data_IF_988159905946
#
_entry.id   IF_988159905946
#
_cell.length_a   1.000
_cell.length_b   1.000
_cell.length_c   1.000
_cell.angle_alpha   90.00
_cell.angle_beta   90.00
_cell.angle_gamma   90.00
#
_symmetry.space_group_name_H-M   'P 1'
#
loop_
_entity.id
_entity.type
_entity.pdbx_description
1 polymer ?
#
# COMPACT_ATOMS: atom_id res chain seq x y z
N UNK A 1 15.66 24.49 -12.68
CA UNK A 1 14.91 25.50 -11.18
C UNK A 1 13.96 27.05 -11.93
N UNK A 2 13.22 26.99 -11.22
CA UNK A 2 12.37 27.99 -11.36
C UNK A 2 13.32 29.59 -11.20
N UNK A 3 13.12 30.39 -12.37
CA UNK A 3 13.95 31.65 -12.21
C UNK A 3 12.98 32.94 -11.25
N UNK A 4 12.61 32.70 -10.24
CA UNK A 4 11.50 33.76 -9.34
C UNK A 4 12.71 34.30 -9.01
N UNK A 5 12.11 35.92 -9.63
CA UNK A 5 12.46 37.21 -8.49
C UNK A 5 12.83 37.30 -7.44
N UNK A 6 13.68 37.67 -6.38
CA UNK A 6 13.87 37.84 -4.80
C UNK A 6 12.69 37.99 -4.36
N UNK A 7 11.72 39.03 -4.50
CA UNK A 7 10.45 39.45 -4.02
C UNK A 7 9.74 38.60 -3.98
N UNK A 8 9.47 37.26 -5.20
CA UNK A 8 8.57 36.38 -4.93
C UNK A 8 9.29 35.11 -4.54
N UNK A 9 10.48 35.40 -3.72
CA UNK A 9 11.07 33.91 -2.96
C UNK A 9 10.52 34.19 -1.63
N UNK A 10 9.48 33.06 -1.25
CA UNK A 10 9.13 32.65 0.24
C UNK A 10 10.16 32.97 1.40
N UNK A 11 10.48 34.22 2.58
CA UNK A 11 11.52 34.32 3.29
C UNK A 11 11.23 32.46 4.19
N UNK A 12 12.80 32.63 4.57
CA UNK A 12 13.12 31.15 5.01
C UNK A 12 12.42 30.68 5.94
N UNK A 13 11.94 31.40 7.15
CA UNK A 13 10.68 31.16 8.20
C UNK A 13 9.34 30.77 7.66
N UNK A 14 9.11 31.26 6.65
CA UNK A 14 7.94 30.74 6.07
C UNK A 14 7.71 29.66 5.15
N UNK A 15 8.85 29.72 4.33
CA UNK A 15 9.11 28.37 3.82
C UNK A 15 8.89 26.95 5.26
N UNK A 16 9.65 27.31 6.12
CA UNK A 16 9.71 26.00 7.41
C UNK A 16 8.02 26.41 7.81
N UNK A 17 7.49 26.99 7.96
CA UNK A 17 6.35 27.00 8.59
C UNK A 17 5.41 26.40 7.71
N UNK A 18 5.12 26.86 6.46
CA UNK A 18 4.44 26.05 5.59
C UNK A 18 4.78 24.55 5.19
N UNK A 19 6.28 24.48 5.63
CA UNK A 19 6.45 23.08 5.36
C UNK A 19 6.04 22.31 6.59
N UNK A 20 6.06 22.74 7.60
CA UNK A 20 5.63 22.22 8.88
C UNK A 20 4.08 22.17 8.84
N UNK A 21 3.59 23.00 8.89
CA UNK A 21 2.19 22.91 8.70
C UNK A 21 1.22 21.83 7.64
N UNK A 22 2.34 22.07 6.29
CA UNK A 22 1.56 21.41 5.59
C UNK A 22 1.73 19.62 5.69
N UNK A 23 2.91 19.45 6.04
CA UNK A 23 4.01 17.98 6.53
C UNK A 23 2.54 17.91 7.64
N UNK A 24 2.12 18.34 8.70
CA UNK A 24 1.15 17.84 9.84
C UNK A 24 0.17 17.49 9.52
N UNK A 25 -0.93 19.02 8.19
CA UNK A 25 -1.95 18.12 8.03
C UNK A 25 -2.05 17.06 7.04
N UNK A 26 -0.85 16.56 6.25
CA UNK A 26 -0.56 15.19 5.28
C UNK A 26 -0.90 14.66 6.21
N UNK A 27 0.46 14.14 7.23
CA UNK A 27 0.44 13.32 8.56
C UNK A 27 -1.34 13.22 8.88
N UNK A 28 -1.97 13.60 9.37
CA UNK A 28 -3.46 13.69 9.91
C UNK A 28 -4.02 13.34 8.92
N UNK A 29 -4.06 13.59 7.86
CA UNK A 29 -5.10 13.12 6.35
C UNK A 29 -4.60 11.71 6.54
N UNK A 30 -3.52 11.36 6.44
CA UNK A 30 -3.10 9.93 5.90
C UNK A 30 -3.25 8.88 7.34
N UNK A 31 -3.40 9.64 7.92
CA UNK A 31 -3.58 8.51 9.51
C UNK A 31 -4.88 7.98 9.73
N UNK A 32 -6.34 8.20 9.11
CA UNK A 32 -6.89 7.44 9.24
C UNK A 32 -6.88 5.72 8.18
N UNK A 33 -6.47 6.07 7.10
CA UNK A 33 -6.41 5.45 6.06
C UNK A 33 -5.17 3.78 6.34
N UNK A 34 -3.91 4.94 6.79
CA UNK A 34 -2.96 4.26 7.29
C UNK A 34 -3.38 3.27 8.80
N UNK A 35 -4.41 3.87 9.50
CA UNK A 35 -4.32 2.77 10.62
C UNK A 35 -5.87 2.27 10.18
N UNK A 36 -6.53 2.06 9.14
CA UNK A 36 -7.40 1.25 8.94
C UNK A 36 -6.50 0.01 8.08
N UNK A 37 -5.29 0.76 7.67
CA UNK A 37 -4.32 -0.65 6.77
C UNK A 37 -3.94 -1.34 7.78
N UNK A 38 -3.10 -0.95 8.76
CA UNK A 38 -2.71 -1.60 10.14
C UNK A 38 -3.66 -2.56 11.25
N UNK A 39 -4.94 -2.00 10.97
CA UNK A 39 -5.91 -3.19 11.58
C UNK A 39 -6.24 -4.30 11.28
N UNK A 40 -6.07 -3.64 9.39
CA UNK A 40 -6.86 -4.72 9.13
C UNK A 40 -6.06 -6.18 8.79
N UNK A 41 -5.00 -6.23 8.84
CA UNK A 41 -3.92 -7.20 9.13
C UNK A 41 -3.38 -7.77 10.41
N UNK A 42 -4.24 -7.84 11.31
CA UNK A 42 -4.26 -7.95 12.80
C UNK A 42 -5.43 -9.17 12.85
N UNK A 43 -5.22 -10.20 14.35
CA UNK A 43 -6.75 -10.76 14.86
C UNK A 43 -7.66 -9.67 15.56
N UNK A 44 -9.01 -10.29 15.06
CA UNK A 44 -10.07 -8.61 15.91
C UNK A 44 -9.77 -8.66 17.01
N UNK A 45 -9.23 -9.19 18.10
CA UNK A 45 -8.83 -8.99 19.73
C UNK A 45 -7.86 -7.36 19.61
N UNK A 46 -7.13 -7.88 18.82
CA UNK A 46 -5.80 -6.94 18.40
C UNK A 46 -6.21 -5.62 18.00
N UNK A 47 -7.44 -5.63 16.64
CA UNK A 47 -7.52 -4.62 15.96
C UNK A 47 -8.69 -3.53 16.94
N UNK A 48 -9.17 -4.24 17.89
CA UNK A 48 -9.67 -3.14 18.60
C UNK A 48 -9.26 -2.56 19.80
N UNK A 49 -8.08 -3.15 20.13
CA UNK A 49 -7.09 -2.90 21.22
C UNK A 49 -7.43 -1.67 21.65
N UNK A 50 -6.94 -0.79 22.59
CA UNK A 50 -6.96 0.66 23.94
C UNK A 50 -5.53 0.47 23.47
N UNK A 51 -4.72 -0.57 23.27
CA UNK A 51 -3.34 0.01 23.30
C UNK A 51 -3.07 -0.13 22.21
N UNK A 52 -2.19 1.08 20.99
CA UNK A 52 -1.66 1.21 20.13
C UNK A 52 -0.43 0.00 20.07
N UNK A 53 0.08 0.17 20.31
CA UNK A 53 1.74 -0.61 20.88
C UNK A 53 0.98 -1.82 20.00
N UNK A 54 0.39 -2.25 20.66
CA UNK A 54 -0.69 -4.11 20.79
C UNK A 54 -1.18 -4.02 19.45
N UNK A 55 -1.95 -3.10 18.53
CA UNK A 55 -2.28 -3.40 17.67
C UNK A 55 -1.08 -3.20 16.58
N UNK A 56 -0.28 -2.25 16.33
CA UNK A 56 0.86 -2.00 15.81
C UNK A 56 1.65 -3.59 15.87
N UNK A 57 2.50 -4.32 16.80
CA UNK A 57 3.20 -5.65 17.29
C UNK A 57 2.07 -6.78 17.00
N UNK A 58 1.28 -6.86 17.22
CA UNK A 58 -0.18 -7.90 17.27
C UNK A 58 0.31 -8.85 17.49
N UNK A 59 0.78 -9.06 19.70
CA UNK A 59 1.88 -9.98 20.22
C UNK A 59 0.88 -11.16 20.18
N UNK A 60 -0.31 -11.18 20.34
CA UNK A 60 -1.47 -12.61 20.25
C UNK A 60 -1.26 -13.30 18.71
N UNK A 61 -1.56 -12.46 17.55
CA UNK A 61 -1.53 -12.83 16.53
C UNK A 61 0.50 -13.11 16.12
N UNK A 62 1.06 -13.06 16.84
CA UNK A 62 2.40 -13.74 16.37
C UNK A 62 2.49 -15.27 17.29
N UNK A 63 1.39 -15.02 18.57
CA UNK A 63 1.92 -16.00 19.91
C UNK A 63 1.00 -17.66 18.84
N UNK A 64 -0.12 -16.82 17.79
CA UNK A 64 -0.55 -18.14 16.87
C UNK A 64 0.09 -18.66 16.15
N UNK A 65 1.24 -17.72 15.43
CA UNK A 65 2.48 -18.32 14.65
C UNK A 65 2.22 -17.43 13.21
N UNK A 66 1.47 -16.80 13.15
CA UNK A 66 1.15 -15.55 12.35
C UNK A 66 1.64 -14.43 12.33
N UNK A 67 3.14 -14.68 12.14
CA UNK A 67 4.02 -13.36 12.14
C UNK A 67 5.13 -13.31 10.75
N UNK A 68 5.39 -11.71 10.88
CA UNK A 68 6.64 -12.20 9.92
C UNK A 68 7.63 -11.93 10.71
N UNK A 69 8.52 -12.66 10.96
CA UNK A 69 10.18 -12.84 10.74
C UNK A 69 10.71 -11.29 10.35
N UNK A 70 12.27 -11.53 10.96
CA UNK A 70 12.99 -9.86 10.34
C UNK A 70 13.28 -10.86 8.78
N UNK A 71 13.52 -12.11 8.62
CA UNK A 71 13.59 -12.47 7.33
C UNK A 71 12.70 -12.13 6.29
N UNK A 72 11.42 -12.82 6.90
CA UNK A 72 10.25 -11.97 5.83
C UNK A 72 10.34 -11.34 5.44
N UNK A 73 10.31 -9.93 6.14
CA UNK A 73 10.71 -8.57 5.94
C UNK A 73 11.83 -8.06 4.90
N UNK A 74 12.68 -8.64 5.30
CA UNK A 74 13.97 -8.67 4.47
C UNK A 74 13.72 -8.92 3.03
N UNK A 75 13.01 -10.71 3.04
CA UNK A 75 12.67 -11.06 1.49
C UNK A 75 11.91 -10.78 0.84
N UNK A 76 10.57 -10.12 2.02
CA UNK A 76 9.55 -9.93 1.06
C UNK A 76 10.07 -8.15 0.49
N UNK A 77 11.10 -7.00 1.20
CA UNK A 77 11.24 -6.15 0.64
C UNK A 77 12.14 -6.34 -0.73
N UNK A 78 13.13 -7.46 -0.52
CA UNK A 78 14.19 -7.64 -1.87
C UNK A 78 13.09 -7.65 -2.83
N UNK A 79 12.43 -8.94 -2.76
CA UNK A 79 11.27 -9.17 -3.79
C UNK A 79 10.30 -7.76 -4.54
N UNK A 80 9.61 -7.07 -3.87
CA UNK A 80 9.07 -5.83 -3.94
C UNK A 80 10.02 -4.97 -4.83
N UNK A 81 11.57 -4.65 -4.56
CA UNK A 81 12.30 -4.48 -5.31
C UNK A 81 12.56 -4.75 -6.48
N UNK A 82 12.99 -5.83 -6.46
CA UNK A 82 13.01 -6.95 -7.90
C UNK A 82 11.78 -6.52 -8.80
N UNK A 83 10.94 -7.12 -8.05
CA UNK A 83 9.42 -7.06 -9.15
C UNK A 83 9.31 -5.74 -9.60
N UNK A 84 9.60 -4.10 -9.00
CA UNK A 84 9.92 -3.18 -9.43
C UNK A 84 10.87 -2.61 -10.69
N UNK A 85 11.86 -3.37 -10.36
CA UNK A 85 13.12 -3.25 -11.22
C UNK A 85 12.74 -4.07 -12.00
N UNK A 86 12.36 -5.11 -12.42
CA UNK A 86 12.28 -5.94 -13.67
C UNK A 86 10.89 -5.20 -14.30
N UNK A 87 9.87 -5.06 -13.63
CA UNK A 87 8.86 -4.49 -14.40
C UNK A 87 9.20 -3.05 -15.17
N UNK A 88 10.27 -1.82 -14.44
CA UNK A 88 10.56 -0.93 -14.89
C UNK A 88 11.64 -1.25 -16.19
N UNK A 89 12.42 -2.20 -16.33
CA UNK A 89 13.89 -2.15 -17.10
C UNK A 89 13.72 -3.57 -17.46
N UNK A 90 13.06 -4.37 -17.21
CA UNK A 90 13.32 -5.81 -18.24
C UNK A 90 12.06 -6.17 -18.89
N UNK A 91 10.64 -5.58 -18.41
CA UNK A 91 9.48 -6.11 -19.20
C UNK A 91 9.27 -5.13 -20.34
N UNK A 92 9.97 -3.72 -20.41
CA UNK A 92 9.62 -3.11 -21.50
C UNK A 92 10.40 -3.44 -22.63
N UNK A 93 11.72 -3.82 -22.52
CA UNK A 93 12.45 -4.74 -23.47
C UNK A 93 12.13 -6.18 -23.86
N UNK A 94 11.60 -6.53 -22.57
CA UNK A 94 10.69 -7.91 -22.97
C UNK A 94 9.16 -8.00 -24.00
N UNK A 95 8.68 -6.97 -23.97
CA UNK A 95 7.70 -6.64 -24.96
C UNK A 95 8.14 -6.36 -26.32
N UNK A 96 9.21 -5.40 -26.02
CA UNK A 96 9.80 -4.42 -27.56
C UNK A 96 10.63 -6.00 -28.29
N UNK A 97 11.07 -7.09 -27.56
CA UNK A 97 11.50 -8.28 -28.42
C UNK A 97 10.79 -8.97 -29.08
N UNK A 98 9.32 -9.06 -28.62
CA UNK A 98 8.09 -10.22 -28.84
C UNK A 98 7.69 -9.60 -29.50
N UNK A 99 7.03 -8.43 -29.44
CA UNK A 99 5.46 -7.78 -29.95
C UNK A 99 5.76 -6.88 -30.86
N UNK A 100 5.56 -7.12 -32.50
CA UNK A 100 6.17 -6.17 -33.88
C UNK A 100 5.18 -4.96 -33.18
N UNK A 101 5.96 -4.12 -34.01
CA UNK A 101 5.66 -2.52 -33.66
C UNK A 101 4.29 -2.31 -33.98
N UNK A 102 3.27 -3.11 -35.00
CA UNK A 102 2.08 -2.43 -35.13
C UNK A 102 1.24 -3.03 -34.27
N UNK A 103 1.46 -4.07 -33.18
CA UNK A 103 1.28 -5.11 -32.21
C UNK A 103 1.33 -4.69 -30.97
N UNK A 104 2.27 -3.38 -30.46
CA UNK A 104 3.31 -3.21 -29.32
C UNK A 104 1.57 -3.14 -28.27
N UNK A 105 0.82 -2.94 -28.35
CA UNK A 105 -0.50 -2.49 -27.41
C UNK A 105 -1.00 -3.54 -26.36
N UNK A 106 -0.83 -5.13 -27.64
CA UNK A 106 -0.99 -6.37 -27.09
C UNK A 106 -0.47 -7.00 -26.47
N UNK A 107 0.79 -6.83 -26.79
CA UNK A 107 2.09 -7.15 -26.36
C UNK A 107 2.28 -6.68 -24.58
N UNK A 108 2.10 -5.31 -24.62
CA UNK A 108 1.91 -4.53 -23.13
C UNK A 108 0.98 -5.08 -22.16
N UNK A 109 -0.36 -5.53 -23.06
CA UNK A 109 -1.54 -6.32 -22.58
C UNK A 109 -1.51 -7.45 -21.69
N UNK A 110 -0.96 -8.18 -22.61
CA UNK A 110 -0.35 -9.69 -22.29
C UNK A 110 0.90 -9.85 -21.17
N UNK A 111 1.81 -9.27 -21.34
CA UNK A 111 2.93 -8.56 -21.10
C UNK A 111 2.43 -8.19 -19.50
N UNK A 112 2.28 -7.67 -19.30
CA UNK A 112 2.06 -6.96 -17.79
C UNK A 112 0.77 -7.87 -17.20
N UNK A 113 -0.05 -8.80 -17.72
CA UNK A 113 -0.78 -9.71 -16.89
C UNK A 113 0.12 -10.61 -16.63
N UNK A 114 0.91 -11.50 -17.67
CA UNK A 114 1.75 -12.46 -17.34
C UNK A 114 2.74 -12.32 -16.48
N UNK A 115 2.87 -11.17 -16.60
CA UNK A 115 4.34 -10.71 -14.96
C UNK A 115 3.76 -10.48 -14.24
N UNK A 116 2.48 -9.74 -14.01
CA UNK A 116 1.96 -9.52 -12.57
C UNK A 116 1.48 -10.82 -12.15
N UNK A 117 0.88 -11.79 -12.68
CA UNK A 117 0.55 -13.17 -12.26
C UNK A 117 1.95 -13.76 -11.55
N UNK A 118 2.46 -13.78 -12.34
CA UNK A 118 4.11 -14.42 -12.18
C UNK A 118 4.68 -14.02 -10.44
N UNK A 119 4.90 -12.86 -10.49
CA UNK A 119 5.03 -12.02 -9.22
C UNK A 119 4.05 -12.26 -8.10
N UNK A 120 2.83 -12.20 -8.06
CA UNK A 120 1.83 -12.55 -7.23
C UNK A 120 1.75 -13.72 -6.89
N UNK A 121 2.16 -15.01 -8.03
CA UNK A 121 2.84 -16.41 -7.48
C UNK A 121 3.78 -16.77 -6.77
N UNK A 122 4.84 -16.15 -6.99
CA UNK A 122 6.00 -15.71 -6.49
C UNK A 122 5.86 -15.19 -5.09
N UNK A 123 5.49 -13.99 -4.96
CA UNK A 123 4.97 -13.31 -3.56
C UNK A 123 4.02 -14.14 -2.81
N UNK A 124 2.54 -14.52 -3.39
CA UNK A 124 1.90 -15.38 -2.26
C UNK A 124 1.91 -17.20 -2.10
N UNK A 125 2.98 -17.36 -2.86
CA UNK A 125 2.96 -19.32 -2.94
C UNK A 125 4.59 -19.09 -2.60
N UNK A 126 5.38 -19.11 -3.64
CA UNK A 126 6.68 -19.60 -3.20
C UNK A 126 7.55 -18.82 -2.32
N UNK A 127 7.62 -17.57 -2.18
CA UNK A 127 8.34 -16.63 -1.40
C UNK A 127 7.74 -17.14 -0.05
N UNK A 128 6.20 -17.26 0.14
CA UNK A 128 6.17 -18.14 1.67
C UNK A 128 6.37 -19.43 2.13
N UNK A 129 6.18 -19.91 1.04
CA UNK A 129 6.70 -21.81 1.23
C UNK A 129 8.44 -21.66 1.54
N UNK A 130 8.52 -21.12 0.46
CA UNK A 130 10.62 -20.90 1.14
C UNK A 130 10.62 -20.98 2.57
N UNK A 131 10.38 -19.55 2.97
CA UNK A 131 10.63 -18.75 3.91
C UNK A 131 10.03 -19.69 4.83
N UNK A 132 8.80 -20.54 4.73
CA UNK A 132 8.58 -21.44 6.09
C UNK A 132 9.19 -22.82 6.26
N UNK A 133 10.03 -22.86 5.33
CA UNK A 133 11.36 -24.03 5.48
C UNK A 133 12.60 -23.17 6.25
N UNK A 134 12.61 -22.02 5.65
CA UNK A 134 13.89 -21.32 6.14
C UNK A 134 14.16 -20.47 7.52
N UNK A 135 12.75 -20.12 7.92
CA UNK A 135 12.45 -19.49 8.91
C UNK A 135 12.90 -20.57 10.70
N UNK A 136 12.34 -21.34 10.57
CA UNK A 136 12.68 -22.34 11.43
C UNK A 136 14.08 -22.93 11.61
N UNK A 137 14.97 -22.64 10.70
CA UNK A 137 16.37 -23.78 10.30
C UNK A 137 17.12 -22.27 10.42
N UNK A 138 16.48 -20.99 10.71
CA UNK A 138 17.47 -19.66 10.83
C UNK A 138 17.58 -18.51 11.90
N UNK A 139 16.79 -19.79 13.03
CA UNK A 139 16.91 -19.55 14.58
C UNK A 139 16.35 -17.76 14.56
N UNK A 140 17.00 -16.92 15.17
CA UNK A 140 16.54 -15.63 15.69
C UNK A 140 16.00 -14.57 14.79
N UNK A 141 16.65 -15.24 13.50
CA UNK A 141 16.35 -14.33 12.05
C UNK A 141 15.09 -14.62 11.33
N UNK A 142 14.43 -15.97 11.81
CA UNK A 142 12.98 -17.01 11.66
C UNK A 142 11.86 -16.37 12.84
N UNK A 143 12.46 -15.52 13.31
CA UNK A 143 11.02 -15.51 14.90
C UNK A 143 10.32 -14.34 14.61
N UNK A 144 9.13 -14.53 14.43
CA UNK A 144 8.36 -13.36 14.31
C UNK A 144 8.21 -12.17 15.40
N UNK A 145 8.51 -11.44 14.30
CA UNK A 145 8.52 -9.84 15.05
C UNK A 145 7.09 -8.75 15.20
N UNK A 146 6.62 -9.11 14.25
CA UNK A 146 5.22 -8.40 13.82
C UNK A 146 4.00 -9.33 13.60
N UNK A 147 3.11 -9.75 14.19
CA UNK A 147 1.68 -10.32 14.04
C UNK A 147 1.16 -10.02 12.58
N UNK A 148 1.52 -10.37 11.42
CA UNK A 148 -0.11 -10.13 9.94
C UNK A 148 -0.66 -11.29 9.82
N UNK A 149 -1.97 -11.02 9.91
CA UNK A 149 -2.79 -12.17 9.39
C UNK A 149 -3.68 -11.22 8.29
N UNK A 150 -4.38 -11.84 7.11
CA UNK A 150 -5.22 -11.30 6.65
C UNK A 150 -6.62 -11.58 7.27
N UNK A 151 -6.78 -12.33 7.97
CA UNK A 151 -8.28 -13.24 8.19
C UNK A 151 -9.23 -12.11 9.01
N UNK A 152 -9.00 -10.92 9.38
CA UNK A 152 -9.76 -9.50 10.13
C UNK A 152 -10.05 -9.08 8.81
N UNK A 153 -9.03 -9.07 7.78
CA UNK A 153 -9.39 -7.97 6.67
C UNK A 153 -10.59 -8.80 5.67
N UNK A 154 -10.77 -10.01 5.50
CA UNK A 154 -11.41 -11.05 5.05
C UNK A 154 -12.82 -10.64 5.24
N UNK A 155 -12.67 -10.68 6.68
CA UNK A 155 -13.94 -10.95 7.87
C UNK A 155 -14.72 -9.53 7.21
N UNK A 156 -13.72 -8.40 6.93
CA UNK A 156 -14.56 -6.82 7.46
C UNK A 156 -14.81 -6.29 5.85
N UNK A 157 -13.57 -6.63 5.36
CA UNK A 157 -13.56 -6.15 3.72
C UNK A 157 -14.74 -7.17 2.42
N UNK A 158 -14.48 -8.88 2.33
CA UNK A 158 -15.19 -9.97 1.92
C UNK A 158 -16.26 -9.85 2.66
N UNK A 159 -16.20 -10.38 3.83
CA UNK A 159 -17.44 -11.11 4.51
C UNK A 159 -18.64 -10.19 4.43
N UNK A 160 -18.39 -8.96 5.27
CA UNK A 160 -18.62 -7.79 5.89
C UNK A 160 -19.34 -7.00 4.90
N UNK A 161 -18.78 -7.08 3.64
CA UNK A 161 -18.98 -6.44 2.61
C UNK A 161 -18.44 -4.39 2.28
N UNK A 162 -17.23 -4.10 3.53
CA UNK A 162 -17.35 -3.13 3.71
C UNK A 162 -17.03 -2.29 2.85
N UNK A 163 -15.99 -3.20 1.42
CA UNK A 163 -16.33 -2.16 0.51
C UNK A 163 -16.88 -1.29 -0.09
N UNK A 164 -18.51 -1.98 0.35
CA UNK A 164 -19.63 -1.40 -0.58
C UNK A 164 -20.00 0.28 0.27
N UNK A 165 -20.04 0.25 1.71
CA UNK A 165 -20.12 1.14 2.25
C UNK A 165 -18.68 2.26 1.57
N UNK A 166 -17.35 1.83 1.88
CA UNK A 166 -16.34 2.54 1.74
C UNK A 166 -16.68 3.59 -0.04
N UNK A 167 -17.08 2.20 -1.30
CA UNK A 167 -17.56 2.61 -2.46
C UNK A 167 -18.93 3.99 -2.41
N UNK A 168 -19.54 4.10 -1.76
CA UNK A 168 -21.19 4.82 -1.34
C UNK A 168 -20.03 5.83 -0.98
N UNK A 169 -19.28 5.97 0.05
CA UNK A 169 -18.74 7.32 0.29
C UNK A 169 -18.24 8.06 -0.74
N UNK A 170 -17.24 7.08 -1.45
CA UNK A 170 -16.30 8.21 -2.46
C UNK A 170 -17.64 8.54 -3.45
N UNK A 171 -18.28 7.69 -3.65
CA UNK A 171 -18.76 8.66 -4.98
C UNK A 171 -20.04 9.25 -4.34
N UNK A 172 -20.55 9.72 -3.21
CA UNK A 172 -21.16 10.62 -2.31
C UNK A 172 -20.16 11.86 -2.25
N UNK A 173 -18.86 11.52 -1.53
CA UNK A 173 -18.02 13.02 -1.87
C UNK A 173 -17.45 13.27 -3.42
N UNK A 174 -17.47 12.39 -4.32
CA UNK A 174 -17.07 12.96 -5.39
C UNK A 174 -18.22 13.41 -6.11
N UNK A 175 -19.60 12.76 -5.93
CA UNK A 175 -20.34 13.58 -6.34
C UNK A 175 -20.85 14.76 -5.96
N UNK A 176 -20.96 15.25 -4.65
CA UNK A 176 -20.99 16.28 -3.62
C UNK A 176 -19.85 17.34 -4.82
N UNK A 177 -18.76 17.06 -4.63
CA UNK A 177 -17.60 17.89 -5.44
C UNK A 177 -17.72 17.84 -6.53
N UNK A 178 -18.87 17.66 -7.33
CA UNK A 178 -19.22 17.46 -8.76
C UNK A 178 -20.67 17.76 -8.89
N UNK A 179 -21.35 18.82 -8.24
CA UNK A 179 -22.34 19.63 -8.72
C UNK A 179 -22.32 19.61 -9.96
N UNK A 180 -22.80 19.61 -11.08
CA UNK A 180 -22.93 20.20 -12.37
C UNK A 180 -24.18 21.46 -12.32
N UNK A 181 -23.78 22.01 -12.52
CA UNK A 181 -24.64 23.36 -13.04
C UNK A 181 -25.30 23.96 -11.75
N UNK A 182 -24.34 24.58 -10.52
CA UNK A 182 -24.74 25.71 -9.85
C UNK A 182 -23.98 27.05 -10.32
N UNK A 183 -25.17 28.04 -11.07
CA UNK A 183 -24.91 29.40 -11.46
C UNK A 183 -24.78 30.19 -10.78
N UNK A 184 -24.01 31.07 -10.75
CA UNK A 184 -23.94 32.59 -9.75
C UNK A 184 -24.99 32.62 -9.34
N UNK A 185 -26.00 32.40 -9.36
CA UNK A 185 -27.41 33.35 -9.38
C UNK A 185 -28.26 32.58 -8.13
N UNK A 186 -27.64 31.22 -7.67
CA UNK A 186 -27.61 30.78 -6.21
C UNK A 186 -27.39 30.89 -4.91
N UNK A 187 -26.20 32.30 -5.16
CA UNK A 187 -26.21 33.02 -4.13
C UNK A 187 -26.47 34.35 -4.09
N UNK A 188 -27.64 34.60 -3.78
CA UNK A 188 -28.64 35.90 -3.35
C UNK A 188 -29.43 35.69 -1.98
#
# INVERSE_FOLDING_TARGET
MENLPRALRQPFFLKVTTGIFLGFWCLLAVFPIFWIAVMSFKVPVEAFSSNPLAVIFGPQTRATGKGLSLLDLIAGIAMLVLAVRMAMHWLPNAVRRHAPVSQAWLGWIFGVALFGAGVAVVFLEWLPGLLGVLNPALGPLGVPLIGLTPEHYIAVWVENEFYRNFINSIIVTAGVARKPGMSRDDLI
#
